data_IF_916861218854
#
_entry.id   IF_916861218854
#
_cell.length_a   1.000
_cell.length_b   1.000
_cell.length_c   1.000
_cell.angle_alpha   90.00
_cell.angle_beta   90.00
_cell.angle_gamma   90.00
#
_symmetry.space_group_name_H-M   'P 1'
#
loop_
_entity.id
_entity.type
_entity.pdbx_description
1 polymer ?
#
# COMPACT_ATOMS: atom_id res chain seq x y z
N UNK A 1 -10.42 -2.23 -5.11
CA UNK A 1 -11.75 -2.21 -4.65
C UNK A 1 -11.84 -2.21 -3.60
N UNK A 2 -11.28 -3.02 -2.35
CA UNK A 2 -11.14 -2.41 -0.79
C UNK A 2 -10.71 -1.01 -0.95
N UNK A 3 -9.62 -0.84 -1.39
CA UNK A 3 -9.06 0.46 -1.15
C UNK A 3 -9.99 1.98 -1.19
N UNK A 4 -10.70 1.92 -1.98
CA UNK A 4 -11.70 2.88 -2.08
C UNK A 4 -12.78 2.96 -0.96
N UNK A 5 -13.28 1.73 -0.01
CA UNK A 5 -14.01 1.25 0.57
C UNK A 5 -13.48 2.04 1.76
N UNK A 6 -12.21 2.18 2.01
CA UNK A 6 -11.79 3.40 3.23
C UNK A 6 -12.38 4.72 3.57
N UNK A 7 -12.11 5.35 2.14
CA UNK A 7 -12.53 6.60 2.43
C UNK A 7 -14.54 6.71 2.05
N UNK A 8 -15.02 6.02 1.90
CA UNK A 8 -16.54 5.73 1.86
C UNK A 8 -16.94 6.27 3.38
N UNK A 9 -18.22 6.33 3.45
CA UNK A 9 -19.15 7.06 4.65
C UNK A 9 -18.97 6.50 5.77
N UNK A 10 -18.93 4.65 5.19
CA UNK A 10 -19.01 3.69 6.52
C UNK A 10 -17.50 3.64 7.18
N UNK A 11 -16.75 4.09 6.54
CA UNK A 11 -14.92 3.66 7.01
C UNK A 11 -14.23 5.01 6.99
N UNK A 12 -14.26 5.92 6.69
CA UNK A 12 -14.40 7.33 6.72
C UNK A 12 -12.95 7.66 7.37
N UNK A 13 -11.75 7.53 6.59
CA UNK A 13 -10.34 7.27 7.00
C UNK A 13 -9.85 9.20 7.07
N UNK A 14 -10.38 9.53 6.23
CA UNK A 14 -10.15 11.08 6.37
C UNK A 14 -10.35 11.81 7.44
N UNK A 15 -11.65 11.50 8.55
CA UNK A 15 -11.70 12.03 9.83
C UNK A 15 -10.59 11.93 10.54
N UNK A 16 -9.24 10.85 10.18
CA UNK A 16 -7.97 11.16 10.84
C UNK A 16 -7.40 12.35 10.07
N UNK A 17 -7.75 12.65 8.83
CA UNK A 17 -6.52 13.43 8.43
C UNK A 17 -6.07 13.05 7.05
N UNK A 18 -6.34 11.82 6.76
CA UNK A 18 -5.90 10.99 5.80
C UNK A 18 -6.36 10.70 4.41
N UNK A 19 -5.86 11.38 3.25
CA UNK A 19 -6.55 10.84 2.33
C UNK A 19 -5.76 10.32 1.00
N UNK A 20 -6.32 9.82 0.12
CA UNK A 20 -5.53 9.27 -1.15
C UNK A 20 -5.64 10.73 -2.46
N UNK A 21 -4.40 10.85 -3.17
CA UNK A 21 -3.94 11.39 -3.55
C UNK A 21 -3.97 10.97 -5.05
N UNK A 22 -3.93 11.69 -6.15
CA UNK A 22 -4.09 11.34 -7.41
C UNK A 22 -2.38 11.33 -7.96
N UNK A 23 -1.52 12.06 -7.18
CA UNK A 23 -0.10 12.77 -7.96
C UNK A 23 0.62 11.95 -6.72
N UNK A 24 2.16 11.05 -7.02
CA UNK A 24 2.89 10.76 -5.77
C UNK A 24 3.43 11.96 -5.43
N UNK A 25 3.54 13.10 -6.15
CA UNK A 25 4.09 14.33 -5.58
C UNK A 25 3.70 15.05 -4.88
N UNK A 26 2.20 14.39 -3.97
CA UNK A 26 1.83 15.15 -2.96
C UNK A 26 1.52 13.95 -2.02
N UNK A 27 1.83 12.92 -2.13
CA UNK A 27 1.72 11.69 -1.35
C UNK A 27 2.91 11.29 -0.16
N UNK A 28 2.62 11.39 1.11
CA UNK A 28 3.59 10.69 2.03
C UNK A 28 3.46 9.23 2.40
N UNK A 29 3.01 8.63 1.73
CA UNK A 29 2.63 7.29 1.71
C UNK A 29 2.18 6.21 0.62
N UNK A 30 3.02 5.14 0.00
CA UNK A 30 2.86 4.58 -0.97
C UNK A 30 2.39 2.86 -0.39
N UNK A 31 0.91 3.29 -0.53
CA UNK A 31 -0.13 1.85 -0.69
C UNK A 31 0.27 0.98 -1.71
N UNK A 32 0.79 -0.39 -1.54
CA UNK A 32 0.79 -1.40 -2.36
C UNK A 32 -0.37 -2.28 -2.10
N UNK A 33 -1.19 -2.62 -3.42
CA UNK A 33 -2.54 -3.43 -2.77
C UNK A 33 -2.64 -4.44 -3.55
N UNK A 34 -1.87 -5.07 -4.13
CA UNK A 34 -1.58 -6.18 -4.99
C UNK A 34 -0.72 -6.87 -5.44
N UNK A 35 -0.53 -7.57 -6.35
CA UNK A 35 0.46 -8.12 -6.66
C UNK A 35 1.25 -7.24 -7.92
N UNK A 36 2.87 -7.13 -7.27
CA UNK A 36 3.53 -6.49 -8.64
C UNK A 36 4.33 -7.05 -9.15
N UNK A 37 3.77 -6.88 -10.58
CA UNK A 37 4.48 -7.56 -11.63
C UNK A 37 5.60 -7.01 -11.96
N UNK A 38 6.17 -7.90 -13.10
CA UNK A 38 7.35 -7.39 -12.99
C UNK A 38 7.29 -6.18 -14.28
N UNK A 39 5.92 -6.14 -15.29
CA UNK A 39 5.93 -4.69 -16.21
C UNK A 39 5.74 -3.60 -15.18
N UNK A 40 5.10 -3.66 -13.98
CA UNK A 40 4.80 -2.46 -13.50
C UNK A 40 6.29 -2.28 -12.50
N UNK A 41 7.43 -2.44 -12.25
CA UNK A 41 8.34 -2.49 -11.82
C UNK A 41 9.13 -1.05 -11.99
N UNK A 42 8.82 -0.71 -13.01
CA UNK A 42 10.12 0.73 -13.66
C UNK A 42 8.63 1.82 -13.12
N UNK A 43 7.58 1.64 -13.12
CA UNK A 43 6.11 2.53 -12.78
C UNK A 43 6.49 3.13 -11.29
N UNK A 44 6.39 1.85 -11.06
CA UNK A 44 6.43 1.71 -9.22
C UNK A 44 7.82 2.30 -8.70
N UNK A 45 8.93 1.97 -9.45
CA UNK A 45 9.74 3.35 -8.88
C UNK A 45 10.13 4.37 -9.32
N UNK A 46 9.69 4.82 -10.53
CA UNK A 46 9.44 6.48 -10.83
C UNK A 46 8.31 6.60 -9.91
N UNK A 47 7.27 6.32 -9.76
CA UNK A 47 6.30 6.95 -8.20
C UNK A 47 6.53 7.09 -7.42
N UNK A 48 7.56 6.09 -6.64
CA UNK A 48 8.43 6.29 -5.28
C UNK A 48 9.03 7.60 -5.83
N UNK A 49 9.96 7.72 -6.48
CA UNK A 49 11.07 8.34 -6.49
C UNK A 49 10.57 10.19 -6.95
N UNK A 50 9.33 10.40 -7.27
CA UNK A 50 8.42 11.64 -7.78
C UNK A 50 7.77 11.96 -5.74
N UNK A 51 7.98 10.78 -4.79
CA UNK A 51 7.53 11.78 -3.50
C UNK A 51 8.69 11.84 -2.91
N UNK A 52 7.89 13.24 -2.27
CA UNK A 52 8.65 14.01 -1.57
C UNK A 52 9.23 12.82 -0.18
N UNK A 53 10.56 13.03 0.47
CA UNK A 53 10.83 12.79 1.55
C UNK A 53 10.31 13.59 2.85
N UNK A 54 9.72 13.61 4.07
CA UNK A 54 9.57 12.04 4.52
C UNK A 54 9.05 10.99 3.96
N UNK A 55 9.00 9.78 3.25
CA UNK A 55 8.09 8.87 2.63
C UNK A 55 8.35 7.49 3.51
N UNK A 56 6.98 6.54 3.27
CA UNK A 56 6.68 5.20 3.82
C UNK A 56 6.11 4.38 2.43
N UNK A 57 6.73 3.08 2.66
CA UNK A 57 5.68 1.76 2.02
C UNK A 57 5.03 1.29 3.04
N UNK A 58 3.61 0.53 2.68
CA UNK A 58 2.39 0.35 3.39
C UNK A 58 2.42 -1.38 2.44
N UNK A 59 2.69 -2.42 2.80
CA UNK A 59 1.90 -3.17 2.20
C UNK A 59 0.60 -3.97 2.47
N UNK A 60 -0.20 -4.10 1.64
CA UNK A 60 -1.96 -4.38 1.82
C UNK A 60 -2.17 -5.45 1.39
N UNK A 61 -2.67 -6.47 1.80
CA UNK A 61 -3.17 -7.66 1.31
C UNK A 61 -2.00 -8.61 0.82
N UNK A 62 -2.37 -10.44 0.82
CA UNK A 62 -1.11 -11.26 0.84
C UNK A 62 -0.06 -11.41 -0.43
N UNK A 63 -1.09 -10.74 -2.06
CA UNK A 63 -0.56 -10.37 -2.71
C UNK A 63 0.79 -9.17 -2.33
N UNK A 64 0.69 -8.31 -1.73
CA UNK A 64 2.03 -7.23 -1.64
C UNK A 64 2.86 -8.66 -0.80
N UNK A 65 2.36 -8.61 0.17
CA UNK A 65 3.05 -9.24 1.40
C UNK A 65 3.93 -10.20 1.18
N UNK A 66 3.50 -11.37 0.46
CA UNK A 66 4.33 -12.59 0.14
C UNK A 66 4.10 -12.51 -1.64
N UNK A 67 3.39 -12.42 -1.67
CA UNK A 67 2.94 -12.65 -3.64
C UNK A 67 1.63 -13.29 -3.70
N UNK A 68 1.65 -13.40 -2.72
CA UNK A 68 -0.16 -14.51 -2.59
C UNK A 68 -0.79 -15.81 -3.38
N UNK A 69 -1.56 -15.70 -4.44
CA UNK A 69 -1.71 -16.62 -4.93
C UNK A 69 -0.85 -16.78 -6.20
N UNK A 70 -0.10 -15.80 -6.34
CA UNK A 70 0.60 -15.46 -7.41
C UNK A 70 2.20 -15.77 -7.34
N UNK A 71 2.49 -16.73 -5.56
CA UNK A 71 3.65 -16.17 -5.19
C UNK A 71 4.61 -17.52 -6.04
N UNK A 72 4.14 -18.29 -6.94
CA UNK A 72 4.91 -19.25 -7.44
C UNK A 72 5.10 -18.39 -9.18
N UNK A 73 4.20 -17.22 -9.59
CA UNK A 73 4.37 -17.03 -10.73
C UNK A 73 6.25 -16.00 -10.97
N UNK A 74 6.24 -16.66 -12.39
CA UNK A 74 7.38 -15.73 -12.64
C UNK A 74 7.26 -14.54 -12.60
N UNK A 75 5.63 -13.69 -12.77
CA UNK A 75 5.36 -12.39 -13.87
C UNK A 75 5.28 -11.37 -12.36
N UNK A 76 5.77 -12.00 -10.66
CA UNK A 76 6.07 -11.39 -9.88
C UNK A 76 7.35 -10.56 -9.96
N UNK A 77 7.52 -9.77 -9.59
CA UNK A 77 9.05 -8.79 -9.19
C UNK A 77 8.34 -8.14 -7.67
N UNK A 78 8.72 -8.74 -6.56
CA UNK A 78 9.24 -7.86 -5.45
C UNK A 78 10.43 -7.50 -5.21
N UNK A 79 11.14 -7.45 -6.02
CA UNK A 79 12.77 -6.83 -5.26
C UNK A 79 12.76 -5.24 -4.56
N UNK A 80 11.23 -4.49 -5.27
CA UNK A 80 11.06 -3.30 -4.72
C UNK A 80 11.06 -3.38 -3.38
N UNK A 81 10.69 -4.46 -2.62
CA UNK A 81 10.49 -4.34 -0.83
C UNK A 81 11.37 -4.95 -0.30
N UNK A 82 12.30 -5.37 -0.72
CA UNK A 82 13.30 -6.07 -0.42
C UNK A 82 14.77 -4.54 0.03
N UNK A 83 14.51 -3.37 -0.81
CA UNK A 83 14.96 -2.41 -0.83
C UNK A 83 14.50 -1.48 0.16
N UNK A 84 13.08 -1.18 -0.39
CA UNK A 84 12.26 -0.37 0.56
C UNK A 84 10.72 -1.34 1.24
N UNK A 85 11.29 -1.41 2.47
CA UNK A 85 10.95 -2.03 3.54
C UNK A 85 8.89 -1.54 4.21
N UNK A 86 8.39 -2.09 3.98
CA UNK A 86 7.05 -1.32 4.35
C UNK A 86 7.38 -1.55 5.81
N UNK A 87 6.95 -0.06 6.36
CA UNK A 87 6.42 0.16 7.57
C UNK A 87 5.11 -0.30 8.35
N UNK A 88 4.57 -1.16 7.64
CA UNK A 88 2.76 -1.24 7.76
C UNK A 88 2.96 -2.34 6.65
N UNK A 89 2.17 -3.64 7.16
CA UNK A 89 1.81 -5.31 6.64
C UNK A 89 0.27 -5.24 6.95
N UNK A 90 -0.57 -4.91 6.12
CA UNK A 90 -2.23 -5.07 6.50
C UNK A 90 -2.27 -6.54 5.87
N UNK A 91 -2.87 -7.66 6.34
CA UNK A 91 -3.29 -8.78 5.80
C UNK A 91 -4.75 -8.98 5.50
N UNK A 92 -4.71 -9.68 4.59
CA UNK A 92 -6.06 -9.89 3.96
C UNK A 92 -6.12 -10.32 2.38
N UNK A 93 -6.87 -10.97 1.82
CA UNK A 93 -7.51 -11.17 0.25
C UNK A 93 -8.64 -11.00 0.29
N UNK A 94 -9.35 -10.54 0.26
CA UNK A 94 -9.07 -8.97 0.19
C UNK A 94 -8.61 -8.71 1.60
N UNK A 95 -7.71 -7.29 2.05
CA UNK A 95 -7.55 -6.86 3.90
C UNK A 95 -9.16 -6.06 3.35
N UNK A 96 -9.86 -6.26 4.59
CA UNK A 96 -11.40 -5.45 5.27
C UNK A 96 -10.91 -3.98 5.43
N UNK A 97 -11.75 -2.77 5.05
CA UNK A 97 -11.27 -1.75 5.32
C UNK A 97 -10.53 -1.70 7.19
N UNK A 98 -11.23 -2.16 7.98
CA UNK A 98 -10.90 -1.85 9.53
C UNK A 98 -9.53 -2.30 9.70
N UNK A 99 -9.57 -3.28 9.06
CA UNK A 99 -7.98 -3.82 9.43
C UNK A 99 -6.94 -2.55 9.04
N UNK A 100 -7.00 -2.26 7.64
CA UNK A 100 -6.46 -1.36 7.22
C UNK A 100 -6.36 -0.07 7.81
N UNK A 101 -7.59 0.34 8.52
CA UNK A 101 -8.15 2.45 8.94
C UNK A 101 -7.01 1.60 10.68
N UNK A 102 -7.40 0.38 11.45
CA UNK A 102 -6.68 0.13 12.70
C UNK A 102 -5.18 0.00 12.16
N UNK A 103 -4.58 -0.50 11.61
CA UNK A 103 -3.14 -0.52 11.13
C UNK A 103 -2.83 0.84 11.29
N UNK A 104 -2.96 1.54 10.67
CA UNK A 104 -2.93 3.12 10.30
C UNK A 104 -2.61 3.96 11.84
N UNK A 105 -4.09 3.83 12.40
CA UNK A 105 -3.71 4.47 13.97
C UNK A 105 -3.05 3.90 14.22
N UNK A 106 -2.65 2.36 14.15
CA UNK A 106 -1.55 1.93 15.41
C UNK A 106 0.12 2.29 15.10
N UNK A 107 0.08 2.98 13.64
CA UNK A 107 1.38 3.28 13.32
C UNK A 107 1.57 4.83 13.62
N UNK A 108 0.50 5.36 13.52
CA UNK A 108 0.56 6.62 14.07
C UNK A 108 0.14 7.20 15.41
N UNK A 109 -0.15 6.02 16.28
CA UNK A 109 -0.08 5.99 17.77
C UNK A 109 -1.27 6.93 18.17
N UNK A 110 -2.45 6.64 17.68
CA UNK A 110 -3.80 7.59 17.81
C UNK A 110 -4.71 6.00 18.02
#
# INVERSE_FOLDING_TARGET
MEVNAWGNVNFDIGRYGIDMVASPRHADGLVLTGPISRNMMTALHIAWEAMPEPKLVIAVGACAISGGVFAQSDALNRDFLDTFKPALYVPGCPAHPLTFISGIMDLLGI
#
